data_IF_080002777553
#
_entry.id   IF_080002777553
#
_cell.length_a   1.000
_cell.length_b   1.000
_cell.length_c   1.000
_cell.angle_alpha   90.00
_cell.angle_beta   90.00
_cell.angle_gamma   90.00
#
_symmetry.space_group_name_H-M   'P 1'
#
loop_
_entity.id
_entity.type
_entity.pdbx_description
1 polymer ?
2 water ?
#
# COMPACT_ATOMS: atom_id res chain seq x y z
N UNK A 11 -5.69 -18.01 21.97
CA UNK A 11 -5.03 -19.28 21.72
C UNK A 11 -3.51 -19.11 21.60
N UNK A 12 -2.79 -20.22 21.50
CA UNK A 12 -1.42 -20.16 21.00
C UNK A 12 -1.42 -19.92 19.49
N UNK A 13 -0.23 -19.66 18.94
CA UNK A 13 -0.12 -19.42 17.51
C UNK A 13 -0.51 -20.65 16.71
N UNK A 14 -1.32 -20.43 15.68
CA UNK A 14 -1.81 -21.45 14.74
C UNK A 14 -1.15 -21.16 13.39
N UNK A 15 -0.33 -22.06 12.86
CA UNK A 15 0.29 -21.81 11.55
C UNK A 15 -0.74 -21.89 10.42
N UNK A 16 -0.59 -20.98 9.45
CA UNK A 16 -1.45 -20.93 8.28
C UNK A 16 -0.70 -21.36 7.02
N UNK A 17 0.50 -20.81 6.82
CA UNK A 17 1.31 -21.14 5.66
C UNK A 17 2.14 -22.40 5.92
N UNK A 18 2.62 -22.99 4.82
CA UNK A 18 3.39 -24.23 4.93
C UNK A 18 4.66 -24.03 5.75
N UNK A 19 5.34 -22.90 5.58
CA UNK A 19 6.54 -22.63 6.36
C UNK A 19 6.23 -22.20 7.79
N UNK A 20 4.96 -22.11 8.15
CA UNK A 20 4.46 -21.79 9.49
C UNK A 20 4.75 -20.36 9.92
N UNK A 21 5.27 -19.52 9.03
CA UNK A 21 5.64 -18.17 9.43
C UNK A 21 4.45 -17.20 9.37
N UNK A 22 3.46 -17.49 8.53
CA UNK A 22 2.18 -16.79 8.58
C UNK A 22 1.31 -17.54 9.58
N UNK A 23 0.84 -16.85 10.62
CA UNK A 23 0.21 -17.57 11.72
C UNK A 23 -0.81 -16.66 12.40
N UNK A 24 -1.72 -17.27 13.15
CA UNK A 24 -2.76 -16.51 13.83
C UNK A 24 -3.05 -17.06 15.22
N UNK A 25 -3.63 -16.20 16.05
CA UNK A 25 -4.24 -16.57 17.32
C UNK A 25 -5.71 -16.21 17.23
N UNK A 26 -6.60 -17.13 17.61
CA UNK A 26 -8.03 -16.85 17.57
C UNK A 26 -8.39 -16.07 18.82
N UNK A 27 -8.99 -14.90 18.64
CA UNK A 27 -9.44 -14.07 19.74
C UNK A 27 -10.86 -14.42 20.13
N UNK A 28 -11.75 -14.44 19.14
CA UNK A 28 -13.16 -14.77 19.32
C UNK A 28 -13.52 -15.82 18.29
N UNK A 29 -14.01 -16.97 18.75
CA UNK A 29 -14.42 -18.00 17.82
C UNK A 29 -15.61 -17.52 16.98
N UNK A 30 -15.69 -18.05 15.77
CA UNK A 30 -16.73 -17.63 14.84
C UNK A 30 -18.14 -18.01 15.31
N UNK A 31 -19.12 -17.38 14.65
CA UNK A 31 -20.52 -17.68 14.92
C UNK A 31 -20.94 -19.04 14.37
N UNK A 32 -20.20 -19.58 13.40
CA UNK A 32 -20.45 -20.90 12.85
C UNK A 32 -19.11 -21.48 12.42
N UNK A 33 -19.15 -22.69 11.86
CA UNK A 33 -17.97 -23.33 11.30
C UNK A 33 -17.78 -23.05 9.81
N UNK A 34 -18.63 -22.20 9.23
CA UNK A 34 -18.54 -21.91 7.80
C UNK A 34 -17.30 -21.09 7.50
N UNK A 35 -16.60 -21.45 6.43
CA UNK A 35 -15.48 -20.66 5.94
C UNK A 35 -15.77 -20.18 4.52
N UNK A 36 -15.23 -19.02 4.13
CA UNK A 36 -15.62 -18.42 2.84
C UNK A 36 -14.91 -19.11 1.69
N UNK A 37 -15.63 -19.46 0.63
CA UNK A 37 -14.99 -20.03 -0.55
C UNK A 37 -14.29 -18.97 -1.38
N UNK A 38 -13.38 -19.41 -2.25
CA UNK A 38 -12.73 -18.47 -3.14
C UNK A 38 -13.79 -17.80 -4.01
N UNK A 39 -13.59 -16.51 -4.28
CA UNK A 39 -14.54 -15.74 -5.03
C UNK A 39 -15.56 -15.03 -4.18
N UNK A 40 -15.59 -15.30 -2.87
CA UNK A 40 -16.52 -14.59 -2.01
C UNK A 40 -16.07 -13.15 -1.84
N UNK A 41 -17.05 -12.25 -1.81
CA UNK A 41 -16.80 -10.85 -1.49
C UNK A 41 -16.92 -10.76 0.03
N UNK A 42 -15.78 -10.76 0.72
CA UNK A 42 -15.74 -10.80 2.18
C UNK A 42 -15.73 -9.38 2.72
N UNK A 43 -16.34 -9.19 3.87
CA UNK A 43 -16.32 -7.93 4.59
C UNK A 43 -15.55 -8.16 5.89
N UNK A 44 -14.52 -7.34 6.13
CA UNK A 44 -13.69 -7.48 7.33
C UNK A 44 -13.54 -6.13 8.01
N UNK A 45 -13.40 -6.19 9.33
CA UNK A 45 -12.86 -5.08 10.10
C UNK A 45 -11.46 -5.47 10.53
N UNK A 46 -10.53 -4.51 10.47
CA UNK A 46 -9.16 -4.86 10.79
C UNK A 46 -8.46 -3.70 11.49
N UNK A 47 -7.40 -4.05 12.22
CA UNK A 47 -6.45 -3.08 12.78
C UNK A 47 -5.05 -3.58 12.46
N UNK A 48 -4.25 -2.74 11.80
CA UNK A 48 -2.88 -3.08 11.44
C UNK A 48 -1.89 -2.33 12.31
N UNK A 49 -0.90 -3.07 12.80
CA UNK A 49 0.20 -2.52 13.61
C UNK A 49 1.53 -3.06 13.11
N UNK A 50 2.59 -2.30 13.34
CA UNK A 50 3.93 -2.82 13.14
C UNK A 50 4.30 -3.71 14.32
N UNK A 51 5.45 -4.41 14.23
CA UNK A 51 5.82 -5.30 15.33
C UNK A 51 6.24 -4.56 16.58
N UNK A 52 6.33 -3.23 16.52
CA UNK A 52 6.46 -2.39 17.70
C UNK A 52 5.14 -2.24 18.44
N UNK A 53 4.03 -2.63 17.83
CA UNK A 53 2.72 -2.32 18.34
C UNK A 53 2.15 -0.99 17.85
N UNK A 54 2.91 -0.25 17.06
CA UNK A 54 2.45 1.03 16.53
C UNK A 54 1.38 0.80 15.48
N UNK A 55 0.18 1.34 15.72
CA UNK A 55 -0.90 1.20 14.77
C UNK A 55 -0.65 2.05 13.54
N UNK A 56 -0.83 1.48 12.35
CA UNK A 56 -0.76 2.27 11.14
C UNK A 56 -2.08 2.43 10.41
N UNK A 57 -3.09 1.62 10.72
CA UNK A 57 -4.34 1.68 9.96
C UNK A 57 -5.40 0.87 10.69
N UNK A 58 -6.65 1.33 10.62
CA UNK A 58 -7.76 0.53 11.13
C UNK A 58 -9.06 0.94 10.45
N UNK A 59 -9.81 -0.06 9.99
CA UNK A 59 -11.13 0.21 9.45
C UNK A 59 -12.10 0.64 10.54
N UNK A 60 -11.81 0.30 11.80
CA UNK A 60 -12.68 0.72 12.89
C UNK A 60 -12.60 2.22 13.12
N UNK A 61 -11.46 2.84 12.81
CA UNK A 61 -11.38 4.29 12.91
C UNK A 61 -12.32 4.97 11.93
N UNK A 62 -12.53 4.35 10.77
CA UNK A 62 -13.43 4.86 9.76
C UNK A 62 -14.86 4.34 9.91
N UNK A 63 -15.05 3.25 10.65
CA UNK A 63 -16.36 2.67 10.85
C UNK A 63 -16.92 1.94 9.67
N UNK A 64 -16.16 1.79 8.58
CA UNK A 64 -16.63 1.09 7.41
C UNK A 64 -15.80 -0.16 7.20
N UNK A 65 -16.41 -1.34 7.16
CA UNK A 65 -15.64 -2.55 6.86
C UNK A 65 -14.99 -2.46 5.49
N UNK A 66 -13.89 -3.19 5.34
CA UNK A 66 -13.20 -3.30 4.07
C UNK A 66 -13.67 -4.55 3.33
N UNK A 67 -13.94 -4.40 2.04
CA UNK A 67 -14.48 -5.47 1.22
C UNK A 67 -13.48 -5.84 0.14
N UNK A 68 -13.24 -7.13 -0.04
CA UNK A 68 -12.41 -7.57 -1.15
C UNK A 68 -12.89 -8.95 -1.58
N UNK A 69 -12.46 -9.35 -2.78
CA UNK A 69 -12.83 -10.65 -3.33
C UNK A 69 -11.74 -11.65 -2.97
N UNK A 70 -12.13 -12.69 -2.24
CA UNK A 70 -11.16 -13.61 -1.66
C UNK A 70 -10.50 -14.46 -2.74
N UNK A 71 -9.17 -14.57 -2.68
CA UNK A 71 -8.44 -15.43 -3.59
C UNK A 71 -8.10 -14.81 -4.93
N UNK A 72 -8.43 -13.54 -5.13
CA UNK A 72 -8.11 -12.87 -6.39
C UNK A 72 -6.69 -12.29 -6.41
N UNK A 73 -6.01 -12.30 -5.27
CA UNK A 73 -4.71 -11.65 -5.19
C UNK A 73 -4.77 -10.16 -5.23
N UNK A 74 -5.90 -9.55 -4.84
CA UNK A 74 -6.03 -8.10 -4.84
C UNK A 74 -5.73 -7.50 -3.47
N UNK A 75 -5.39 -8.33 -2.50
CA UNK A 75 -4.87 -7.91 -1.20
C UNK A 75 -3.57 -8.67 -0.97
N UNK A 76 -2.90 -8.36 0.13
CA UNK A 76 -1.65 -9.04 0.42
C UNK A 76 -1.91 -10.54 0.62
N UNK A 77 -0.89 -11.35 0.30
CA UNK A 77 -1.05 -12.80 0.34
C UNK A 77 -1.47 -13.28 1.72
N UNK A 78 -0.93 -12.66 2.78
CA UNK A 78 -1.29 -13.06 4.13
C UNK A 78 -2.77 -12.85 4.43
N UNK A 79 -3.40 -11.87 3.78
CA UNK A 79 -4.84 -11.70 3.94
C UNK A 79 -5.63 -12.74 3.15
N UNK A 80 -5.24 -13.01 1.89
CA UNK A 80 -5.93 -14.05 1.14
C UNK A 80 -5.83 -15.39 1.87
N UNK A 81 -4.63 -15.76 2.32
CA UNK A 81 -4.49 -17.02 3.04
C UNK A 81 -5.13 -16.96 4.41
N UNK A 82 -4.96 -15.84 5.10
CA UNK A 82 -5.44 -15.75 6.47
C UNK A 82 -6.94 -15.72 6.56
N UNK A 83 -7.59 -14.92 5.71
CA UNK A 83 -9.05 -14.85 5.76
C UNK A 83 -9.68 -16.16 5.29
N UNK A 84 -9.06 -16.85 4.32
CA UNK A 84 -9.55 -18.16 3.93
C UNK A 84 -9.61 -19.12 5.11
N UNK A 85 -8.69 -18.98 6.08
CA UNK A 85 -8.64 -19.85 7.25
C UNK A 85 -9.69 -19.52 8.29
N UNK A 86 -10.42 -18.42 8.14
CA UNK A 86 -11.30 -17.92 9.18
C UNK A 86 -12.72 -18.45 9.02
N UNK A 87 -13.38 -18.65 10.15
CA UNK A 87 -14.80 -18.95 10.17
C UNK A 87 -15.62 -17.65 10.20
N UNK A 88 -16.87 -17.75 9.77
CA UNK A 88 -17.76 -16.60 9.80
C UNK A 88 -17.81 -16.02 11.22
N UNK A 89 -17.59 -14.71 11.33
CA UNK A 89 -17.61 -14.05 12.62
C UNK A 89 -16.33 -14.14 13.44
N UNK A 90 -15.36 -14.93 13.00
CA UNK A 90 -14.11 -15.10 13.75
C UNK A 90 -13.37 -13.77 13.84
N UNK A 91 -12.78 -13.51 15.01
CA UNK A 91 -11.80 -12.43 15.16
C UNK A 91 -10.48 -13.08 15.52
N UNK A 92 -9.45 -12.81 14.73
CA UNK A 92 -8.15 -13.43 14.94
C UNK A 92 -7.05 -12.40 14.79
N UNK A 93 -5.89 -12.75 15.35
CA UNK A 93 -4.71 -11.90 15.37
C UNK A 93 -3.63 -12.58 14.53
N UNK A 94 -3.14 -11.89 13.52
CA UNK A 94 -2.22 -12.46 12.54
C UNK A 94 -0.86 -11.80 12.61
N UNK A 95 0.18 -12.63 12.57
CA UNK A 95 1.53 -12.17 12.27
C UNK A 95 1.81 -12.45 10.80
N UNK A 96 2.12 -11.41 10.05
CA UNK A 96 2.26 -11.50 8.60
C UNK A 96 3.66 -11.04 8.22
N UNK A 97 4.59 -11.98 7.97
CA UNK A 97 5.92 -11.59 7.50
C UNK A 97 5.87 -10.78 6.23
N UNK A 98 6.95 -10.03 5.99
CA UNK A 98 7.00 -9.13 4.85
C UNK A 98 6.81 -9.87 3.53
N UNK A 99 7.30 -11.11 3.45
CA UNK A 99 7.10 -11.85 2.20
C UNK A 99 5.68 -12.34 2.03
N UNK A 100 4.80 -12.12 3.01
CA UNK A 100 3.37 -12.32 2.85
C UNK A 100 2.63 -10.99 2.82
N UNK A 101 3.36 -9.88 2.80
CA UNK A 101 2.75 -8.56 2.82
C UNK A 101 3.31 -7.73 1.67
N UNK A 102 4.03 -6.65 1.95
CA UNK A 102 4.52 -5.77 0.90
C UNK A 102 6.00 -5.99 0.60
N UNK A 103 6.61 -7.02 1.16
CA UNK A 103 7.97 -7.35 0.77
C UNK A 103 8.94 -6.24 1.08
N UNK A 104 9.84 -5.96 0.14
CA UNK A 104 10.82 -4.90 0.34
C UNK A 104 10.25 -3.50 0.11
N UNK A 105 8.97 -3.39 -0.25
CA UNK A 105 8.38 -2.10 -0.58
C UNK A 105 7.98 -1.34 0.68
N UNK A 106 8.07 -0.02 0.58
CA UNK A 106 7.42 0.88 1.52
C UNK A 106 6.09 1.32 0.92
N UNK A 107 5.12 1.56 1.79
CA UNK A 107 3.91 2.26 1.41
C UNK A 107 4.04 3.64 2.06
N UNK A 108 4.40 4.68 1.32
CA UNK A 108 4.69 5.97 1.96
C UNK A 108 3.56 6.44 2.86
N UNK A 109 3.93 6.92 4.05
CA UNK A 109 2.98 7.38 5.04
C UNK A 109 2.22 6.29 5.76
N UNK A 110 2.51 5.02 5.50
CA UNK A 110 1.75 3.94 6.11
C UNK A 110 2.67 2.85 6.67
N UNK A 111 3.54 2.32 5.83
CA UNK A 111 4.32 1.12 6.15
C UNK A 111 5.76 1.31 5.70
N UNK A 112 6.73 1.20 6.60
CA UNK A 112 8.13 1.25 6.19
C UNK A 112 8.55 0.04 5.38
N UNK A 113 9.62 0.21 4.63
CA UNK A 113 10.14 -0.88 3.81
C UNK A 113 10.44 -2.11 4.66
N UNK A 114 10.09 -3.28 4.13
CA UNK A 114 10.45 -4.58 4.69
C UNK A 114 9.83 -4.80 6.09
N UNK A 115 8.52 -4.61 6.18
CA UNK A 115 7.81 -4.67 7.45
C UNK A 115 7.04 -5.98 7.64
N UNK A 116 7.29 -6.66 8.76
CA UNK A 116 6.31 -7.59 9.31
C UNK A 116 5.09 -6.81 9.76
N UNK A 117 3.90 -7.30 9.42
CA UNK A 117 2.67 -6.59 9.77
C UNK A 117 1.84 -7.46 10.71
N UNK A 118 1.30 -6.85 11.75
CA UNK A 118 0.37 -7.52 12.65
C UNK A 118 -1.05 -7.03 12.35
N UNK A 119 -2.00 -7.95 12.27
CA UNK A 119 -3.39 -7.55 12.00
C UNK A 119 -4.33 -8.27 12.95
N UNK A 120 -5.23 -7.50 13.56
CA UNK A 120 -6.48 -8.05 14.08
C UNK A 120 -7.47 -7.99 12.93
N UNK A 121 -8.09 -9.12 12.59
CA UNK A 121 -9.08 -9.18 11.52
C UNK A 121 -10.34 -9.86 12.03
N UNK A 122 -11.48 -9.23 11.82
CA UNK A 122 -12.79 -9.83 12.11
C UNK A 122 -13.47 -10.07 10.78
N UNK A 123 -13.81 -11.33 10.51
CA UNK A 123 -14.52 -11.71 9.29
C UNK A 123 -16.02 -11.54 9.56
N UNK A 124 -16.61 -10.46 9.05
CA UNK A 124 -17.98 -10.11 9.43
C UNK A 124 -19.00 -10.95 8.69
N UNK A 125 -18.81 -11.13 7.39
CA UNK A 125 -19.80 -11.73 6.51
C UNK A 125 -19.15 -11.86 5.14
N UNK A 126 -19.87 -12.51 4.24
CA UNK A 126 -19.47 -12.50 2.84
C UNK A 126 -20.69 -12.79 1.99
N UNK A 127 -20.53 -12.57 0.69
CA UNK A 127 -21.57 -12.90 -0.26
C UNK A 127 -20.97 -13.34 -1.59
N UNK B 11 3.71 23.55 -18.55
CA UNK B 11 2.80 23.81 -19.67
C UNK B 11 2.03 22.55 -20.05
N UNK B 12 2.59 21.76 -20.96
CA UNK B 12 2.01 20.53 -21.46
C UNK B 12 2.47 19.33 -20.65
N UNK B 13 1.80 18.20 -20.85
CA UNK B 13 2.24 16.98 -20.22
C UNK B 13 3.56 16.54 -20.82
N UNK B 14 4.51 16.17 -19.96
CA UNK B 14 5.82 15.68 -20.37
C UNK B 14 5.82 14.17 -20.17
N UNK B 15 5.99 13.36 -21.21
CA UNK B 15 6.04 11.91 -21.02
C UNK B 15 7.30 11.49 -20.28
N UNK B 16 7.14 10.51 -19.40
CA UNK B 16 8.25 9.91 -18.66
C UNK B 16 8.53 8.49 -19.14
N UNK B 17 7.50 7.66 -19.23
CA UNK B 17 7.65 6.31 -19.74
C UNK B 17 7.65 6.32 -21.27
N UNK B 18 8.17 5.22 -21.85
CA UNK B 18 8.23 5.09 -23.29
C UNK B 18 6.84 5.08 -23.91
N UNK B 19 5.85 4.52 -23.21
CA UNK B 19 4.47 4.47 -23.71
C UNK B 19 3.71 5.77 -23.53
N UNK B 20 4.31 6.79 -22.91
CA UNK B 20 3.79 8.14 -22.73
C UNK B 20 2.72 8.22 -21.64
N UNK B 21 2.33 7.10 -21.03
CA UNK B 21 1.20 7.13 -20.09
C UNK B 21 1.61 7.59 -18.71
N UNK B 22 2.84 7.31 -18.28
CA UNK B 22 3.40 7.94 -17.10
C UNK B 22 3.93 9.30 -17.54
N UNK B 23 3.43 10.38 -16.94
CA UNK B 23 3.68 11.72 -17.47
C UNK B 23 3.61 12.73 -16.32
N UNK B 24 4.17 13.92 -16.56
CA UNK B 24 4.19 14.95 -15.54
C UNK B 24 4.01 16.32 -16.17
N UNK B 25 3.56 17.27 -15.33
CA UNK B 25 3.55 18.69 -15.65
C UNK B 25 4.42 19.39 -14.62
N UNK B 26 5.34 20.24 -15.08
CA UNK B 26 6.24 20.92 -14.16
C UNK B 26 5.52 22.12 -13.57
N UNK B 27 5.40 22.14 -12.24
CA UNK B 27 4.81 23.28 -11.55
C UNK B 27 5.87 24.33 -11.23
N UNK B 28 6.99 23.91 -10.64
CA UNK B 28 8.12 24.79 -10.35
C UNK B 28 9.36 24.14 -10.94
N UNK B 29 10.03 24.84 -11.86
CA UNK B 29 11.20 24.30 -12.56
C UNK B 29 12.36 24.00 -11.60
N UNK B 32 18.58 23.83 -10.25
CA UNK B 32 19.66 23.59 -11.19
C UNK B 32 19.27 22.50 -12.19
N UNK B 33 20.16 22.24 -13.16
CA UNK B 33 19.98 21.15 -14.09
C UNK B 33 20.39 19.79 -13.52
N UNK B 34 20.73 19.74 -12.24
CA UNK B 34 21.17 18.50 -11.62
C UNK B 34 19.98 17.62 -11.27
N UNK B 35 20.12 16.33 -11.58
CA UNK B 35 19.11 15.33 -11.23
C UNK B 35 19.68 14.33 -10.23
N UNK B 36 18.84 13.71 -9.40
CA UNK B 36 19.35 12.82 -8.36
C UNK B 36 19.89 11.53 -8.97
N UNK B 37 21.02 11.03 -8.48
CA UNK B 37 21.55 9.79 -9.01
C UNK B 37 20.83 8.58 -8.46
N UNK B 38 20.84 7.51 -9.25
CA UNK B 38 20.35 6.22 -8.77
C UNK B 38 21.14 5.81 -7.54
N UNK B 39 20.42 5.28 -6.54
CA UNK B 39 21.04 4.86 -5.30
C UNK B 39 21.11 5.92 -4.24
N UNK B 40 20.85 7.18 -4.59
CA UNK B 40 20.84 8.23 -3.58
C UNK B 40 19.56 8.13 -2.74
N UNK B 41 19.64 8.69 -1.54
CA UNK B 41 18.48 8.81 -0.68
C UNK B 41 17.85 10.17 -0.97
N UNK B 42 16.67 10.15 -1.61
CA UNK B 42 15.99 11.36 -2.04
C UNK B 42 14.93 11.71 -1.02
N UNK B 43 14.72 13.01 -0.83
CA UNK B 43 13.72 13.54 0.09
C UNK B 43 12.68 14.32 -0.70
N UNK B 44 11.42 13.93 -0.55
CA UNK B 44 10.33 14.58 -1.28
C UNK B 44 9.18 14.95 -0.35
N UNK B 45 8.49 16.03 -0.73
CA UNK B 45 7.17 16.35 -0.22
C UNK B 45 6.15 16.01 -1.31
N UNK B 46 5.06 15.37 -0.93
CA UNK B 46 4.11 14.91 -1.94
C UNK B 46 2.69 15.02 -1.42
N UNK B 47 1.77 15.13 -2.38
CA UNK B 47 0.34 15.01 -2.12
C UNK B 47 -0.23 14.03 -3.14
N UNK B 48 -0.91 13.01 -2.67
CA UNK B 48 -1.47 11.98 -3.53
C UNK B 48 -2.98 12.11 -3.57
N UNK B 49 -3.53 12.08 -4.78
CA UNK B 49 -4.97 12.13 -5.00
C UNK B 49 -5.40 11.06 -6.00
N UNK B 50 -6.66 10.64 -5.89
CA UNK B 50 -7.26 9.84 -6.95
C UNK B 50 -7.64 10.76 -8.10
N UNK B 51 -8.05 10.16 -9.22
CA UNK B 51 -8.39 10.97 -10.39
C UNK B 51 -9.69 11.74 -10.21
N UNK B 52 -10.43 11.50 -9.13
CA UNK B 52 -11.51 12.39 -8.70
C UNK B 52 -11.01 13.67 -8.08
N UNK B 53 -9.70 13.76 -7.78
CA UNK B 53 -9.17 14.85 -6.99
C UNK B 53 -9.15 14.58 -5.49
N UNK B 54 -9.74 13.47 -5.04
CA UNK B 54 -9.83 13.17 -3.62
C UNK B 54 -8.46 12.82 -3.05
N UNK B 55 -8.05 13.54 -2.02
CA UNK B 55 -6.73 13.30 -1.43
C UNK B 55 -6.73 12.01 -0.63
N UNK B 56 -5.69 11.19 -0.81
CA UNK B 56 -5.55 10.02 0.04
C UNK B 56 -4.34 10.06 0.95
N UNK B 57 -3.37 10.93 0.67
CA UNK B 57 -2.15 10.95 1.48
C UNK B 57 -1.36 12.21 1.14
N UNK B 58 -0.66 12.73 2.15
CA UNK B 58 0.19 13.89 1.93
C UNK B 58 1.26 13.96 3.01
N UNK B 59 2.51 14.06 2.59
CA UNK B 59 3.57 14.30 3.57
C UNK B 59 3.45 15.67 4.20
N UNK B 60 2.80 16.62 3.54
CA UNK B 60 2.63 17.96 4.10
C UNK B 60 1.70 17.93 5.31
N UNK B 61 0.70 17.04 5.28
CA UNK B 61 -0.19 16.92 6.44
C UNK B 61 0.55 16.34 7.65
N UNK B 62 1.63 15.59 7.42
CA UNK B 62 2.48 15.12 8.50
C UNK B 62 3.58 16.10 8.86
N UNK B 63 3.83 17.11 8.02
CA UNK B 63 4.91 18.03 8.29
C UNK B 63 6.27 17.36 8.24
N UNK B 64 6.44 16.39 7.37
CA UNK B 64 7.63 15.56 7.39
C UNK B 64 7.93 15.07 5.98
N UNK B 65 9.06 15.48 5.39
CA UNK B 65 9.45 14.92 4.09
C UNK B 65 9.57 13.40 4.16
N UNK B 66 9.35 12.75 3.01
CA UNK B 66 9.47 11.31 2.89
C UNK B 66 10.77 10.98 2.16
N UNK B 67 11.52 10.02 2.70
CA UNK B 67 12.84 9.67 2.17
C UNK B 67 12.81 8.23 1.64
N UNK B 68 13.38 8.03 0.45
CA UNK B 68 13.53 6.68 -0.07
C UNK B 68 14.79 6.60 -0.92
N UNK B 69 15.21 5.38 -1.23
CA UNK B 69 16.40 5.15 -2.04
C UNK B 69 15.99 5.10 -3.50
N UNK B 70 16.49 6.02 -4.30
CA UNK B 70 16.03 6.16 -5.67
C UNK B 70 16.48 4.98 -6.53
N UNK B 71 15.55 4.38 -7.26
CA UNK B 71 15.87 3.33 -8.22
C UNK B 71 15.88 1.93 -7.65
N UNK B 72 15.59 1.77 -6.36
CA UNK B 72 15.69 0.47 -5.74
C UNK B 72 14.43 -0.38 -5.96
N UNK B 73 13.32 0.24 -6.32
CA UNK B 73 12.06 -0.47 -6.44
C UNK B 73 11.28 -0.59 -5.15
N UNK B 74 11.64 0.17 -4.13
CA UNK B 74 10.91 0.11 -2.87
C UNK B 74 9.75 1.08 -2.81
N UNK B 75 9.57 1.91 -3.84
CA UNK B 75 8.37 2.72 -4.03
C UNK B 75 7.76 2.32 -5.37
N UNK B 76 6.57 2.87 -5.66
CA UNK B 76 5.91 2.51 -6.90
C UNK B 76 6.77 2.94 -8.08
N UNK B 77 6.62 2.22 -9.19
CA UNK B 77 7.47 2.45 -10.34
C UNK B 77 7.36 3.87 -10.87
N UNK B 78 6.14 4.46 -10.82
CA UNK B 78 5.99 5.84 -11.27
C UNK B 78 6.80 6.81 -10.45
N UNK B 79 7.04 6.50 -9.18
CA UNK B 79 7.92 7.34 -8.37
C UNK B 79 9.38 7.14 -8.73
N UNK B 80 9.84 5.89 -8.87
CA UNK B 80 11.25 5.71 -9.20
C UNK B 80 11.58 6.36 -10.53
N UNK B 81 10.71 6.19 -11.53
CA UNK B 81 10.98 6.80 -12.84
C UNK B 81 10.69 8.29 -12.81
N UNK B 82 9.63 8.70 -12.12
CA UNK B 82 9.24 10.09 -12.10
C UNK B 82 10.22 10.98 -11.33
N UNK B 83 10.61 10.54 -10.13
CA UNK B 83 11.55 11.36 -9.36
C UNK B 83 12.92 11.42 -10.05
N UNK B 84 13.35 10.35 -10.72
CA UNK B 84 14.61 10.39 -11.44
C UNK B 84 14.61 11.46 -12.53
N UNK B 85 13.42 11.74 -13.10
CA UNK B 85 13.28 12.76 -14.13
C UNK B 85 13.37 14.17 -13.59
N UNK B 86 13.34 14.36 -12.27
CA UNK B 86 13.24 15.69 -11.70
C UNK B 86 14.60 16.33 -11.46
N UNK B 87 14.61 17.66 -11.55
CA UNK B 87 15.77 18.45 -11.16
C UNK B 87 15.63 18.86 -9.69
N UNK B 88 16.77 19.24 -9.09
CA UNK B 88 16.76 19.64 -7.69
C UNK B 88 15.81 20.82 -7.49
N UNK B 89 14.94 20.70 -6.50
CA UNK B 89 13.98 21.76 -6.21
C UNK B 89 12.78 21.82 -7.14
N UNK B 90 12.67 20.91 -8.11
CA UNK B 90 11.51 20.87 -8.98
C UNK B 90 10.27 20.44 -8.21
N UNK B 91 9.13 21.02 -8.56
CA UNK B 91 7.83 20.56 -8.10
C UNK B 91 6.99 20.22 -9.33
N UNK B 92 6.51 18.99 -9.41
CA UNK B 92 5.78 18.55 -10.59
C UNK B 92 4.55 17.76 -10.20
N UNK B 93 3.65 17.62 -11.17
CA UNK B 93 2.37 16.94 -11.01
C UNK B 93 2.37 15.73 -11.93
N UNK B 94 2.21 14.54 -11.36
CA UNK B 94 2.37 13.27 -12.06
C UNK B 94 1.03 12.58 -12.21
N UNK B 95 0.77 12.06 -13.41
CA UNK B 95 -0.31 11.09 -13.60
C UNK B 95 0.32 9.70 -13.69
N UNK B 96 -0.04 8.83 -12.76
CA UNK B 96 0.58 7.52 -12.62
C UNK B 96 -0.48 6.45 -12.84
N UNK B 97 -0.51 5.85 -14.03
CA UNK B 97 -1.44 4.74 -14.27
C UNK B 97 -1.22 3.59 -13.30
N UNK B 98 -2.26 2.78 -13.15
CA UNK B 98 -2.21 1.72 -12.14
C UNK B 98 -1.05 0.76 -12.37
N UNK B 99 -0.66 0.53 -13.62
CA UNK B 99 0.44 -0.41 -13.86
C UNK B 99 1.80 0.19 -13.52
N UNK B 100 1.85 1.49 -13.22
CA UNK B 100 3.05 2.09 -12.63
C UNK B 100 2.85 2.38 -11.14
N UNK B 101 1.76 1.87 -10.56
CA UNK B 101 1.46 2.12 -9.15
C UNK B 101 1.19 0.78 -8.47
N UNK B 102 -0.03 0.55 -7.99
CA UNK B 102 -0.32 -0.69 -7.27
C UNK B 102 -1.09 -1.70 -8.10
N UNK B 103 -1.27 -1.45 -9.40
CA UNK B 103 -1.86 -2.44 -10.27
C UNK B 103 -3.29 -2.75 -9.89
N UNK B 104 -3.63 -4.04 -9.91
CA UNK B 104 -4.96 -4.45 -9.56
C UNK B 104 -5.18 -4.58 -8.05
N UNK B 105 -4.18 -4.24 -7.25
CA UNK B 105 -4.27 -4.35 -5.80
C UNK B 105 -4.96 -3.14 -5.19
N UNK B 106 -5.72 -3.37 -4.14
CA UNK B 106 -6.12 -2.29 -3.25
C UNK B 106 -5.08 -2.17 -2.14
N UNK B 107 -4.90 -0.96 -1.64
CA UNK B 107 -4.22 -0.75 -0.37
C UNK B 107 -5.31 -0.40 0.63
N UNK B 108 -5.70 -1.31 1.53
CA UNK B 108 -6.87 -1.04 2.39
C UNK B 108 -6.72 0.26 3.15
N UNK B 109 -7.80 1.04 3.18
CA UNK B 109 -7.82 2.33 3.85
C UNK B 109 -7.09 3.44 3.13
N UNK B 110 -6.50 3.18 1.97
CA UNK B 110 -5.68 4.18 1.30
C UNK B 110 -6.09 4.32 -0.16
N UNK B 111 -6.02 3.22 -0.92
CA UNK B 111 -6.18 3.26 -2.38
C UNK B 111 -7.10 2.13 -2.85
N UNK B 112 -8.16 2.44 -3.59
CA UNK B 112 -9.00 1.38 -4.17
C UNK B 112 -8.26 0.58 -5.22
N UNK B 113 -8.75 -0.63 -5.44
CA UNK B 113 -8.15 -1.48 -6.48
C UNK B 113 -8.18 -0.79 -7.83
N UNK B 114 -7.10 -0.97 -8.59
CA UNK B 114 -7.02 -0.53 -9.98
C UNK B 114 -7.09 1.00 -10.10
N UNK B 115 -6.30 1.69 -9.29
CA UNK B 115 -6.35 3.15 -9.24
C UNK B 115 -5.22 3.79 -10.03
N UNK B 116 -5.58 4.70 -10.93
CA UNK B 116 -4.64 5.73 -11.36
C UNK B 116 -4.39 6.67 -10.20
N UNK B 117 -3.14 7.06 -9.99
CA UNK B 117 -2.77 7.93 -8.87
C UNK B 117 -2.21 9.22 -9.41
N UNK B 118 -2.67 10.34 -8.85
CA UNK B 118 -2.10 11.65 -9.16
C UNK B 118 -1.22 12.07 -7.99
N UNK B 119 -0.04 12.59 -8.28
CA UNK B 119 0.84 13.07 -7.22
C UNK B 119 1.42 14.42 -7.58
N UNK B 120 1.36 15.35 -6.64
CA UNK B 120 2.26 16.51 -6.64
C UNK B 120 3.49 16.08 -5.85
N UNK B 121 4.67 16.21 -6.44
CA UNK B 121 5.93 15.83 -5.78
C UNK B 121 6.91 17.00 -5.91
N UNK B 122 7.52 17.38 -4.80
CA UNK B 122 8.62 18.32 -4.79
C UNK B 122 9.89 17.61 -4.36
N UNK B 123 10.94 17.68 -5.18
CA UNK B 123 12.22 17.07 -4.82
C UNK B 123 12.98 18.05 -3.94
N UNK B 124 13.13 17.73 -2.65
CA UNK B 124 13.71 18.68 -1.71
C UNK B 124 15.24 18.63 -1.73
N UNK B 125 15.81 17.43 -1.68
CA UNK B 125 17.26 17.25 -1.63
C UNK B 125 17.54 15.76 -1.75
N UNK B 126 18.83 15.43 -1.80
CA UNK B 126 19.22 14.03 -1.76
C UNK B 126 20.62 13.93 -1.18
N UNK B 127 20.96 12.72 -0.75
CA UNK B 127 22.30 12.44 -0.27
C UNK B 127 22.78 11.12 -0.83
#
# INVERSE_FOLDING_TARGET
MAHHHHHHMSTDWIPISQDQRLKKKIITAGSSDEQPPIGSKVSVHYTGTLTSGKKFDSSLDRGQPFVFTLGKGEVIRGWDLGVKSMKKGEKSYFEIPSDYAYGNNAIPGLIPANSTLMFEIELLSWK
MAHHHHHHMSTDWIPISQDQRLKKKIITAGSSDEQPPIGSKVSVHYTGTLTSGKKFDSSLDRGQPFVFTLGKGEVIRGWDLGVKSMKKGEKSYFEIPSDYAYGNNAIPGLIPANSTLMFEIELLSWK
#
